data_IF_320846545843
#
_entry.id   IF_320846545843
#
_cell.length_a   1.000
_cell.length_b   1.000
_cell.length_c   1.000
_cell.angle_alpha   90.00
_cell.angle_beta   90.00
_cell.angle_gamma   90.00
#
_symmetry.space_group_name_H-M   'P 1'
#
loop_
_entity.id
_entity.type
_entity.pdbx_description
1 polymer ?
#
# COMPACT_ATOMS: atom_id res chain seq x y z
N UNK A 1 -4.91 -9.33 -15.92
CA UNK A 1 -4.88 -10.31 -17.21
C UNK A 1 -3.66 -10.82 -17.73
N UNK A 2 -2.58 -9.83 -17.26
CA UNK A 2 -0.85 -10.85 -17.54
C UNK A 2 -0.29 -11.90 -16.76
N UNK A 3 -1.07 -12.65 -16.02
CA UNK A 3 -0.53 -12.99 -14.64
C UNK A 3 -1.03 -14.79 -14.74
N UNK A 4 -1.93 -14.92 -16.53
CA UNK A 4 -3.17 -16.01 -16.30
C UNK A 4 -2.93 -16.25 -17.90
N UNK A 5 -2.17 -17.71 -18.46
CA UNK A 5 -2.89 -18.12 -19.93
C UNK A 5 -3.95 -19.16 -19.71
N UNK A 6 -4.37 -18.60 -21.15
CA UNK A 6 -5.89 -19.80 -21.45
C UNK A 6 -4.69 -21.05 -21.83
N UNK A 7 -5.24 -22.23 -21.56
CA UNK A 7 -4.76 -23.69 -22.17
C UNK A 7 -5.73 -23.85 -22.70
N UNK A 8 -5.82 -24.92 -24.00
CA UNK A 8 -6.83 -25.63 -24.81
C UNK A 8 -8.15 -26.38 -23.60
N UNK A 9 -8.48 -25.78 -23.01
CA UNK A 9 -9.86 -25.89 -22.13
C UNK A 9 -10.56 -24.99 -21.34
N UNK A 10 -10.32 -23.44 -21.91
CA UNK A 10 -10.61 -23.02 -21.08
C UNK A 10 -10.17 -22.93 -19.15
N UNK A 11 -9.50 -23.70 -18.81
CA UNK A 11 -8.80 -23.45 -17.68
C UNK A 11 -7.73 -22.46 -17.86
N UNK A 12 -8.06 -21.52 -16.57
CA UNK A 12 -6.39 -20.24 -16.31
C UNK A 12 -5.73 -20.75 -15.69
N UNK A 13 -4.49 -20.93 -16.22
CA UNK A 13 -2.83 -21.17 -15.19
C UNK A 13 -2.51 -19.92 -14.87
N UNK A 14 -2.28 -19.75 -13.89
CA UNK A 14 -1.40 -18.77 -13.60
C UNK A 14 0.26 -18.91 -14.24
N UNK A 15 0.50 -17.88 -14.60
CA UNK A 15 2.27 -18.01 -15.32
C UNK A 15 2.82 -17.65 -14.06
N UNK A 16 2.50 -16.83 -12.72
CA UNK A 16 3.36 -17.13 -11.40
C UNK A 16 3.15 -18.34 -10.52
N UNK A 17 3.94 -18.66 -10.33
CA UNK A 17 4.20 -19.90 -9.30
C UNK A 17 3.85 -19.24 -7.97
N UNK A 18 3.76 -17.76 -7.56
CA UNK A 18 3.46 -16.83 -6.24
C UNK A 18 2.20 -16.30 -6.46
N UNK A 19 1.09 -16.84 -5.42
CA UNK A 19 -0.35 -16.20 -5.29
C UNK A 19 -0.45 -15.34 -4.24
N UNK A 20 -0.28 -13.95 -4.60
CA UNK A 20 0.07 -12.96 -3.75
C UNK A 20 -1.65 -12.07 -3.07
N UNK A 21 -1.31 -11.83 -2.41
CA UNK A 21 -2.46 -10.99 -1.70
C UNK A 21 -3.38 -10.34 -2.71
N UNK A 22 -2.64 -9.42 -3.25
CA UNK A 22 -3.30 -8.64 -4.34
C UNK A 22 -2.02 -8.46 -5.38
N UNK A 23 -2.76 -7.89 -7.06
CA UNK A 23 -1.85 -7.76 -8.26
C UNK A 23 -0.90 -6.64 -7.76
N UNK A 24 -1.35 -5.82 -6.78
CA UNK A 24 -0.13 -4.46 -6.50
C UNK A 24 1.02 -5.26 -5.84
N UNK A 25 1.21 -6.24 -5.60
CA UNK A 25 2.24 -6.77 -5.39
C UNK A 25 3.46 -7.42 -6.44
N UNK A 26 3.16 -7.57 -7.66
CA UNK A 26 3.80 -7.29 -8.76
C UNK A 26 4.54 -5.86 -9.32
N UNK A 27 3.63 -5.00 -9.46
CA UNK A 27 3.18 -3.70 -9.21
C UNK A 27 4.80 -3.10 -8.41
N UNK A 28 4.79 -3.54 -7.53
CA UNK A 28 5.92 -2.91 -6.24
C UNK A 28 7.22 -3.51 -6.32
N UNK A 29 7.24 -5.38 -6.67
CA UNK A 29 8.17 -6.02 -6.84
C UNK A 29 9.02 -5.42 -8.48
N UNK A 30 8.64 -4.41 -9.67
CA UNK A 30 8.99 -4.50 -10.60
C UNK A 30 9.27 -2.62 -10.32
N UNK A 31 8.48 -1.95 -9.85
CA UNK A 31 9.55 -0.55 -9.39
C UNK A 31 10.68 -0.98 -8.30
N UNK A 32 10.49 -1.81 -7.14
CA UNK A 32 11.51 -2.33 -6.10
C UNK A 32 12.96 -2.22 -6.75
N UNK A 33 12.52 -3.06 -7.90
CA UNK A 33 14.08 -3.61 -8.88
C UNK A 33 14.09 -2.48 -9.76
N UNK A 34 13.50 -1.82 -10.47
CA UNK A 34 13.79 -1.09 -11.46
C UNK A 34 14.61 0.47 -10.66
N UNK A 35 13.57 1.12 -9.49
CA UNK A 35 15.26 2.07 -8.70
C UNK A 35 15.41 1.63 -7.43
N UNK A 36 15.80 0.09 -7.69
CA UNK A 36 16.81 -0.18 -6.60
C UNK A 36 16.66 0.06 -5.10
N UNK A 37 15.17 0.31 -5.00
CA UNK A 37 14.77 0.81 -3.29
C UNK A 37 15.04 0.11 -2.11
N UNK A 38 16.63 -0.46 -1.77
CA UNK A 38 16.89 -1.11 -1.27
C UNK A 38 18.08 -1.24 -0.90
N UNK A 39 18.89 -0.65 -1.92
CA UNK A 39 20.52 -0.90 -1.93
C UNK A 39 20.97 -0.05 -1.12
N UNK A 40 21.87 -0.41 -0.18
CA UNK A 40 22.45 -0.19 1.18
C UNK A 40 21.31 0.07 2.41
N UNK A 41 20.18 -0.30 2.10
CA UNK A 41 19.82 0.12 3.48
C UNK A 41 19.35 -1.38 4.42
N UNK A 42 19.95 -1.05 5.68
CA UNK A 42 19.95 -2.16 6.55
C UNK A 42 18.79 -2.16 6.98
N UNK A 43 17.83 -1.77 7.79
CA UNK A 43 16.79 -1.51 9.28
C UNK A 43 15.92 -0.50 8.13
N UNK A 44 14.87 -0.61 7.55
CA UNK A 44 14.18 0.22 6.98
C UNK A 44 12.75 0.23 7.87
N UNK A 45 11.94 1.36 7.83
CA UNK A 45 10.19 1.78 8.68
C UNK A 45 10.15 2.35 7.32
N UNK A 46 8.45 1.16 7.28
CA UNK A 46 7.73 1.67 6.17
C UNK A 46 6.43 2.38 6.58
N UNK A 47 5.97 3.52 5.81
CA UNK A 47 4.28 3.63 5.60
C UNK A 47 3.41 3.10 4.33
N UNK A 48 2.43 1.94 4.79
CA UNK A 48 2.06 2.54 3.22
C UNK A 48 0.05 2.63 3.34
N UNK A 49 0.20 3.87 2.37
CA UNK A 49 -1.30 4.52 2.60
C UNK A 49 -2.64 3.71 1.27
N UNK A 50 -3.41 3.14 1.86
CA UNK A 50 -4.48 3.20 1.32
C UNK A 50 -4.17 1.21 1.12
N UNK A 51 -3.71 0.83 1.75
CA UNK A 51 -2.83 -0.57 1.17
C UNK A 51 -3.69 -1.53 1.17
N UNK A 52 -4.90 -1.78 2.18
CA UNK A 52 -5.64 -2.71 1.83
C UNK A 52 -5.58 -3.57 0.54
N UNK A 53 -4.94 -4.78 0.44
CA UNK A 53 -4.91 -6.26 1.24
C UNK A 53 -3.66 -6.30 1.43
N UNK A 54 -2.45 -5.25 1.21
CA UNK A 54 -1.74 -5.41 1.63
C UNK A 54 -0.42 -5.81 0.72
N UNK A 55 -0.69 -5.65 -0.30
CA UNK A 55 0.05 -6.28 -1.84
C UNK A 55 1.42 -5.53 -1.66
N UNK A 56 1.50 -4.42 -1.18
CA UNK A 56 2.94 -3.96 -1.19
C UNK A 56 3.89 -3.90 -0.33
N UNK A 57 3.23 -4.15 0.83
CA UNK A 57 3.98 -4.36 2.15
C UNK A 57 4.05 -6.07 1.86
N UNK A 58 3.37 -6.91 1.30
CA UNK A 58 3.79 -8.11 1.04
C UNK A 58 4.85 -8.51 -0.06
N UNK A 59 5.05 -7.39 -0.98
CA UNK A 59 6.39 -7.16 -1.35
C UNK A 59 7.29 -6.96 -0.69
N UNK A 60 7.49 -6.12 0.31
CA UNK A 60 8.44 -5.48 0.76
C UNK A 60 9.12 -6.56 1.15
N UNK A 61 8.42 -7.15 2.49
CA UNK A 61 8.65 -8.39 3.01
C UNK A 61 9.27 -9.64 2.07
N UNK A 62 8.78 -10.05 0.99
CA UNK A 62 8.93 -10.73 0.02
C UNK A 62 10.49 -10.50 -0.72
N UNK A 63 10.93 -9.52 -0.74
CA UNK A 63 12.27 -8.69 -1.20
C UNK A 63 13.38 -8.85 -0.32
N UNK A 64 12.58 -8.59 0.95
CA UNK A 64 13.53 -7.69 1.87
C UNK A 64 13.92 -9.24 2.49
N UNK A 65 13.26 -9.83 3.39
CA UNK A 65 13.20 -10.88 4.32
C UNK A 65 13.93 -10.83 5.58
N UNK A 66 13.81 -9.52 6.00
CA UNK A 66 14.44 -8.63 7.46
C UNK A 66 13.71 -8.48 8.16
N UNK A 67 13.48 -9.31 8.66
CA UNK A 67 12.97 -9.17 10.75
C UNK A 67 12.60 -7.98 11.34
N UNK A 68 13.70 -7.19 11.22
CA UNK A 68 14.04 -6.07 12.28
C UNK A 68 13.50 -4.92 11.24
N UNK A 69 13.19 -4.93 9.70
CA UNK A 69 12.44 -4.02 9.47
C UNK A 69 10.60 -3.35 10.24
N UNK A 70 10.57 -2.91 9.76
CA UNK A 70 9.07 -2.19 10.74
C UNK A 70 7.58 -1.71 9.03
N UNK A 71 6.97 -2.43 9.05
CA UNK A 71 5.99 -2.07 8.17
C UNK A 71 4.91 -1.52 8.65
N UNK A 72 4.42 0.03 8.45
CA UNK A 72 3.10 0.22 8.98
C UNK A 72 2.02 0.48 7.49
N UNK A 73 0.74 -0.39 7.73
CA UNK A 73 -0.22 -0.04 6.75
C UNK A 73 -1.58 0.49 7.32
N UNK A 74 -2.03 1.39 6.33
CA UNK A 74 -3.48 2.52 6.87
C UNK A 74 -3.92 2.12 5.18
N UNK A 75 -5.64 1.97 6.27
CA UNK A 75 -6.53 1.47 4.77
C UNK A 75 -7.54 2.01 5.81
N UNK A 76 -8.47 2.55 4.70
CA UNK A 76 -9.90 2.75 5.47
C UNK A 76 -10.68 1.48 5.73
N UNK A 77 -11.27 1.00 6.78
CA UNK A 77 -12.12 0.04 7.82
C UNK A 77 -13.59 0.36 7.31
N UNK A 78 -13.93 -0.37 6.90
CA UNK A 78 -15.07 -0.55 6.36
C UNK A 78 -15.48 -1.93 6.51
N UNK A 79 -17.26 -1.96 6.25
CA UNK A 79 -17.92 -3.21 6.36
C UNK A 79 -18.57 -3.71 5.00
N UNK A 80 -18.13 -2.01 4.29
CA UNK A 80 -18.33 -2.70 2.19
C UNK A 80 -17.94 -3.77 1.84
N UNK A 81 -17.71 -4.61 1.18
CA UNK A 81 -17.32 -5.90 0.75
C UNK A 81 -16.36 -5.18 -0.59
N UNK A 82 -16.75 -3.71 -1.47
CA UNK A 82 -16.06 -3.63 -2.06
C UNK A 82 -14.36 -2.82 -1.89
N UNK A 83 -14.78 -2.26 -1.12
CA UNK A 83 -13.60 -1.63 -0.02
C UNK A 83 -12.20 -2.73 0.21
N UNK A 84 -11.22 -2.64 -0.04
CA UNK A 84 -9.93 -3.30 0.02
C UNK A 84 -9.71 -3.27 1.73
N UNK A 85 -9.52 -4.44 1.94
CA UNK A 85 -9.62 -4.41 3.68
C UNK A 85 -8.66 -5.67 3.90
N UNK A 86 -8.36 -5.40 5.36
CA UNK A 86 -7.33 -6.26 5.81
C UNK A 86 -7.89 -7.97 5.98
N UNK A 87 -9.21 -8.04 5.30
CA UNK A 87 -9.51 -9.28 6.21
C UNK A 87 -8.92 -10.59 4.95
N UNK A 88 -8.18 -10.27 4.03
CA UNK A 88 -7.89 -11.45 3.40
C UNK A 88 -6.92 -11.89 4.14
N UNK A 89 -6.20 -10.88 4.42
CA UNK A 89 -4.42 -10.86 4.84
C UNK A 89 -4.17 -11.49 6.41
N UNK A 90 -5.25 -11.88 6.70
CA UNK A 90 -5.04 -12.48 8.55
C UNK A 90 -3.91 -13.53 8.39
N UNK A 91 -4.04 -14.48 7.88
CA UNK A 91 -2.64 -15.29 7.74
C UNK A 91 -1.12 -14.96 7.59
N UNK A 92 -1.17 -13.98 6.91
CA UNK A 92 0.21 -13.25 6.68
C UNK A 92 0.49 -12.32 7.49
N UNK A 93 -0.32 -11.61 8.06
CA UNK A 93 -0.48 -10.66 9.92
C UNK A 93 0.38 -11.36 10.65
N UNK A 94 -0.53 -12.50 10.70
CA UNK A 94 -0.42 -13.35 11.65
C UNK A 94 1.26 -13.87 11.95
N UNK A 95 1.74 -13.93 10.05
CA UNK A 95 3.22 -14.39 10.24
C UNK A 95 4.19 -13.76 9.75
N UNK A 96 4.18 -12.89 10.08
CA UNK A 96 5.03 -11.26 10.54
C UNK A 96 4.67 -10.50 10.92
N UNK A 97 5.70 -10.32 12.12
CA UNK A 97 4.71 -9.43 13.77
C UNK A 97 5.29 -7.88 13.41
N UNK A 98 6.19 -8.52 12.46
CA UNK A 98 6.56 -6.64 12.22
C UNK A 98 5.81 -5.55 11.01
N UNK A 99 4.65 -6.00 10.85
CA UNK A 99 4.07 -5.28 10.18
C UNK A 99 3.12 -5.04 11.07
N UNK A 100 2.65 -3.81 11.41
CA UNK A 100 2.11 -3.18 12.10
C UNK A 100 0.73 -1.74 11.45
N UNK A 101 -0.65 -2.68 12.07
CA UNK A 101 -1.75 -1.66 11.05
C UNK A 101 -2.51 -0.66 12.04
N UNK A 102 -1.89 0.90 11.37
CA UNK A 102 -2.04 2.04 11.99
C UNK A 102 -3.77 2.21 11.27
N UNK A 103 -4.49 2.50 12.58
CA UNK A 103 -5.82 3.02 11.86
C UNK A 103 -6.47 4.34 12.00
N UNK A 104 -5.14 5.39 12.90
CA UNK A 104 -5.46 6.63 12.98
C UNK A 104 -6.11 7.08 14.74
N UNK A 105 -6.55 8.46 14.91
CA UNK A 105 -6.78 8.42 15.59
C UNK A 105 -8.55 8.39 15.88
N UNK A 106 -9.05 7.87 15.17
CA UNK A 106 -10.42 7.78 15.50
C UNK A 106 -10.91 5.86 14.67
N UNK A 107 -9.79 5.25 14.73
CA UNK A 107 -9.83 3.89 14.30
C UNK A 107 -10.39 3.46 13.22
N UNK A 108 -10.68 4.81 11.92
CA UNK A 108 -11.58 4.48 11.03
C UNK A 108 -10.16 4.12 9.46
N UNK A 109 -8.86 4.21 9.50
CA UNK A 109 -7.82 4.57 8.77
C UNK A 109 -8.16 5.50 7.38
N UNK A 110 -9.25 6.33 7.71
CA UNK A 110 -9.83 7.34 7.09
C UNK A 110 -8.29 7.95 7.23
N UNK A 111 -7.75 8.14 5.24
CA UNK A 111 -6.86 9.30 4.96
C UNK A 111 -7.23 10.49 4.83
N UNK A 112 -8.54 10.95 4.59
CA UNK A 112 -9.70 11.93 3.86
C UNK A 112 -9.74 12.79 5.20
N UNK A 113 -9.49 12.23 6.79
CA UNK A 113 -9.84 12.30 7.94
C UNK A 113 -8.52 13.51 8.58
N UNK A 114 -8.54 14.55 8.92
CA UNK A 114 -7.22 15.74 9.47
C UNK A 114 -7.21 15.23 10.25
N UNK A 115 -7.82 14.88 11.50
CA UNK A 115 -6.98 14.16 12.97
C UNK A 115 -6.46 13.10 13.20
N UNK A 116 -6.68 12.31 11.63
CA UNK A 116 -5.51 10.94 11.47
C UNK A 116 -4.58 11.22 10.71
N UNK A 117 -4.42 12.67 9.92
CA UNK A 117 -3.01 13.26 9.77
C UNK A 117 -2.35 13.69 11.15
N UNK A 118 -3.33 14.71 11.69
CA UNK A 118 -2.02 15.28 12.52
C UNK A 118 -1.99 14.36 13.80
N UNK A 119 -2.35 12.67 13.62
CA UNK A 119 -2.27 11.78 14.99
C UNK A 119 -1.18 11.13 14.20
N UNK A 120 -1.12 10.81 13.06
CA UNK A 120 0.05 10.20 12.21
C UNK A 120 1.32 11.29 12.39
N UNK A 121 1.27 12.73 12.05
CA UNK A 121 2.32 13.33 12.20
C UNK A 121 3.06 13.23 13.36
N UNK A 122 2.39 13.66 14.89
CA UNK A 122 2.53 13.87 16.14
C UNK A 122 3.44 12.10 16.46
N UNK A 123 3.19 11.27 16.11
CA UNK A 123 3.55 10.17 16.08
C UNK A 123 4.75 8.99 15.54
N UNK A 124 4.82 9.92 14.13
CA UNK A 124 5.69 9.34 13.25
C UNK A 124 6.37 10.39 12.60
N UNK A 125 6.09 11.50 12.71
CA UNK A 125 7.22 12.73 11.86
C UNK A 125 8.81 12.03 12.13
N UNK A 126 9.14 12.44 10.47
CA UNK A 126 10.70 11.95 10.06
C UNK A 126 10.96 10.90 10.51
N UNK A 127 10.32 10.05 10.31
CA UNK A 127 11.06 8.36 10.60
C UNK A 127 10.56 7.42 9.90
N UNK A 128 10.06 7.94 8.64
CA UNK A 128 10.06 6.68 7.56
C UNK A 128 10.88 7.00 6.69
N UNK A 129 11.70 5.78 6.20
CA UNK A 129 12.31 5.66 5.10
C UNK A 129 12.29 5.67 3.65
N UNK A 130 10.40 4.67 3.57
CA UNK A 130 9.58 4.30 2.24
C UNK A 130 8.43 4.77 3.04
N UNK A 131 7.84 5.70 2.08
CA UNK A 131 6.40 5.69 2.51
C UNK A 131 5.66 4.98 0.65
N UNK A 132 4.25 4.54 0.77
CA UNK A 132 3.89 4.35 -0.66
C UNK A 132 2.25 4.89 -0.54
N UNK A 133 1.71 4.84 -1.78
CA UNK A 133 0.53 5.72 -1.90
C UNK A 133 -0.16 4.85 -3.30
N UNK A 134 -0.92 3.47 -2.88
CA UNK A 134 -1.73 2.97 -4.38
C UNK A 134 -3.03 3.08 -4.13
N UNK A 135 -3.44 4.54 -3.45
CA UNK A 135 -4.87 4.56 -2.86
C UNK A 135 -5.62 5.15 -4.44
N UNK A 136 -6.59 4.32 -4.49
CA UNK A 136 -7.71 4.90 -5.76
C UNK A 136 -9.42 4.17 -5.33
N UNK A 137 -10.04 5.09 -6.29
CA UNK A 137 -11.63 4.17 -6.18
C UNK A 137 -11.75 3.51 -7.17
N UNK A 138 -12.55 2.55 -7.44
CA UNK A 138 -13.48 1.50 -8.28
C UNK A 138 -14.39 2.49 -9.32
N UNK A 139 -14.52 3.49 -10.20
CA UNK A 139 -14.79 4.15 -11.54
C UNK A 139 -15.51 3.30 -12.29
N UNK A 140 -15.64 1.95 -12.32
CA UNK A 140 -16.27 1.64 -13.70
C UNK A 140 -17.74 1.96 -13.74
N UNK A 141 -18.22 3.17 -13.34
CA UNK A 141 -19.69 3.79 -13.56
C UNK A 141 -19.07 5.25 -14.02
N UNK A 142 -18.48 5.84 -13.97
CA UNK A 142 -18.33 7.13 -14.51
C UNK A 142 -16.98 8.13 -14.16
N UNK A 143 -16.08 8.02 -15.30
CA UNK A 143 -15.16 8.13 -15.02
C UNK A 143 -14.04 10.02 -15.38
N UNK A 144 -15.40 10.62 -15.65
CA UNK A 144 -15.18 11.81 -15.19
C UNK A 144 -15.07 12.23 -13.76
N UNK A 145 -15.77 11.70 -12.98
CA UNK A 145 -15.98 12.24 -11.87
C UNK A 145 -14.67 11.55 -10.58
N UNK A 146 -13.75 10.51 -11.53
CA UNK A 146 -12.95 10.08 -11.26
C UNK A 146 -11.26 10.58 -10.62
N UNK A 147 -11.24 11.54 -11.74
CA UNK A 147 -10.75 12.82 -11.09
C UNK A 147 -10.52 13.11 -10.25
N UNK A 148 -11.61 14.17 -10.27
CA UNK A 148 -11.99 15.15 -8.96
C UNK A 148 -12.06 14.49 -7.71
N UNK A 149 -12.86 13.15 -7.34
CA UNK A 149 -12.65 12.34 -6.29
C UNK A 149 -11.87 11.88 -5.94
N UNK A 150 -10.65 11.38 -6.52
CA UNK A 150 -9.62 11.02 -6.48
C UNK A 150 -8.31 11.89 -6.31
N UNK A 151 -8.59 13.18 -6.76
CA UNK A 151 -7.57 14.28 -6.39
C UNK A 151 -7.54 14.52 -4.84
N UNK A 152 -8.30 14.48 -4.29
CA UNK A 152 -8.64 14.47 -2.69
C UNK A 152 -7.91 13.35 -2.35
N UNK A 153 -7.54 12.36 -2.43
CA UNK A 153 -6.82 10.91 -1.76
C UNK A 153 -6.07 11.23 -2.28
N UNK A 154 -5.28 11.87 -3.44
CA UNK A 154 -3.98 11.64 -3.72
C UNK A 154 -3.32 13.00 -3.10
N UNK A 155 -4.13 13.86 -2.56
CA UNK A 155 -4.07 15.03 -2.31
C UNK A 155 -3.73 14.76 -0.77
N UNK A 156 -4.05 14.14 0.01
CA UNK A 156 -4.27 13.48 1.64
C UNK A 156 -2.90 12.06 1.34
N UNK A 157 -2.52 11.90 0.75
CA UNK A 157 -1.65 10.71 0.72
C UNK A 157 -0.53 11.41 0.45
N UNK A 158 -0.22 12.72 -0.34
CA UNK A 158 0.83 13.74 -0.26
C UNK A 158 1.21 13.94 1.13
N UNK A 159 -0.04 14.55 1.58
CA UNK A 159 -0.04 15.22 2.92
C UNK A 159 0.56 14.32 4.33
N UNK A 160 -0.02 12.77 4.18
CA UNK A 160 0.29 12.16 4.76
C UNK A 160 2.25 11.99 4.85
N UNK A 161 2.40 11.51 3.69
CA UNK A 161 3.78 11.34 3.26
C UNK A 161 5.07 12.60 3.85
N UNK A 162 4.54 13.54 3.72
CA UNK A 162 5.22 15.16 4.03
C UNK A 162 4.91 15.03 5.31
N UNK A 163 4.11 14.33 6.08
CA UNK A 163 4.12 14.43 7.71
C UNK A 163 5.01 13.86 8.60
N UNK A 164 5.80 12.54 7.41
CA UNK A 164 6.04 11.31 7.91
C UNK A 164 7.37 11.19 7.67
N UNK A 165 7.55 11.08 6.39
CA UNK A 165 8.89 11.04 5.67
C UNK A 165 9.69 11.80 6.58
N UNK A 166 11.26 10.92 6.38
CA UNK A 166 12.42 11.74 6.92
C UNK A 166 13.13 11.96 5.60
N UNK A 167 14.43 12.91 6.37
CA UNK A 167 15.01 13.81 5.18
C UNK A 167 15.95 12.78 4.07
N UNK A 168 15.49 12.55 2.77
CA UNK A 168 16.43 11.53 2.29
C UNK A 168 15.23 10.30 2.41
N UNK A 169 14.24 10.30 2.62
CA UNK A 169 13.37 9.29 2.30
C UNK A 169 12.79 8.72 1.09
N UNK A 170 12.20 7.95 0.51
CA UNK A 170 11.49 7.86 -0.88
C UNK A 170 10.26 7.86 -0.46
N UNK A 171 8.99 8.85 -1.34
CA UNK A 171 7.73 8.79 -1.32
C UNK A 171 7.48 8.07 -3.28
N UNK A 172 6.41 6.94 -3.03
CA UNK A 172 5.98 6.12 -4.18
C UNK A 172 4.56 6.53 -4.10
N UNK A 173 4.19 7.12 -5.17
CA UNK A 173 2.60 8.00 -5.12
C UNK A 173 2.25 7.13 -6.59
N UNK A 174 1.11 6.37 -6.66
CA UNK A 174 0.00 6.45 -7.70
C UNK A 174 -0.70 7.77 -8.14
N UNK A 175 -0.34 8.29 -9.45
CA UNK A 175 -1.32 8.77 -9.89
C UNK A 175 -2.15 8.31 -11.08
N UNK A 176 -3.00 8.78 -11.41
CA UNK A 176 -3.68 8.62 -12.79
C UNK A 176 -3.20 9.48 -13.89
N UNK A 177 -2.99 8.75 -14.79
CA UNK A 177 -2.61 9.72 -16.43
C UNK A 177 -3.93 9.86 -16.95
N UNK A 178 -3.99 10.75 -17.63
CA UNK A 178 -5.80 11.18 -18.12
C UNK A 178 -5.13 11.62 -19.54
#
# INVERSE_FOLDING_TARGET
EYIHTIISNSQKISISKIKPLSRSFYKMIEIAQTFSLFENSENIKTFHLAEGPGGFIEAFVFLRKNKKDTYYGMTLISDDINIPSWKKSKLFLQKNNNIIIESGKDNTGNLMNKDNLIYCLEKYNNTMDIITGDGGFDFSLDFNKQEEISINLIFAQICFALAMQKINGTFILKVFDL
#
